data_IF_975478300321
#
_entry.id   IF_975478300321
#
_cell.length_a   1.000
_cell.length_b   1.000
_cell.length_c   1.000
_cell.angle_alpha   90.00
_cell.angle_beta   90.00
_cell.angle_gamma   90.00
#
_symmetry.space_group_name_H-M   'P 1'
#
loop_
_entity.id
_entity.type
_entity.pdbx_description
1 polymer ?
#
# COMPACT_ATOMS: atom_id res chain seq x y z
N UNK A 1 8.86 -3.44 -23.65
CA UNK A 1 8.82 -3.75 -22.72
C UNK A 1 7.29 -4.45 -23.14
N UNK A 2 6.43 -5.28 -23.29
CA UNK A 2 5.63 -5.99 -23.54
C UNK A 2 4.17 -5.12 -23.20
N UNK A 3 3.55 -4.22 -24.39
CA UNK A 3 2.43 -3.79 -23.98
C UNK A 3 1.56 -3.66 -22.68
N UNK A 4 1.24 -4.89 -22.59
CA UNK A 4 0.43 -5.33 -21.21
C UNK A 4 0.93 -5.26 -20.05
N UNK A 5 1.92 -5.31 -19.45
CA UNK A 5 2.77 -4.85 -18.14
C UNK A 5 2.58 -3.31 -17.98
N UNK A 6 2.89 -2.85 -19.03
CA UNK A 6 2.36 -1.13 -19.03
C UNK A 6 1.28 -0.83 -18.62
N UNK A 7 0.15 -1.47 -19.41
CA UNK A 7 -1.22 -1.35 -19.48
C UNK A 7 -1.94 -1.92 -18.01
N UNK A 8 -0.92 -2.68 -17.25
CA UNK A 8 -1.24 -3.26 -16.21
C UNK A 8 -0.72 -2.54 -14.85
N UNK A 9 0.94 -1.89 -15.13
CA UNK A 9 1.02 -0.58 -14.74
C UNK A 9 0.09 0.35 -14.43
N UNK A 10 -0.05 0.77 -15.05
CA UNK A 10 -1.09 2.01 -15.38
C UNK A 10 -2.07 2.04 -14.27
N UNK A 11 -3.12 0.74 -14.79
CA UNK A 11 -4.03 0.29 -14.37
C UNK A 11 -3.96 0.34 -12.86
N UNK A 12 -2.90 -0.36 -11.85
CA UNK A 12 -2.74 -0.56 -10.69
C UNK A 12 -2.28 0.99 -9.87
N UNK A 13 -1.53 2.08 -10.62
CA UNK A 13 -1.34 2.98 -10.24
C UNK A 13 -2.62 4.17 -10.03
N UNK A 14 -3.60 3.99 -10.90
CA UNK A 14 -4.97 4.25 -11.00
C UNK A 14 -5.71 4.15 -10.03
N UNK A 15 -5.83 2.54 -9.32
CA UNK A 15 -6.90 2.33 -8.63
C UNK A 15 -6.15 2.58 -7.39
N UNK A 16 -4.62 2.61 -6.99
CA UNK A 16 -4.16 2.84 -5.82
C UNK A 16 -4.35 4.37 -5.46
N UNK A 17 -4.01 5.65 -6.84
CA UNK A 17 -4.82 6.90 -6.58
C UNK A 17 -5.97 6.86 -5.82
N UNK A 18 -7.15 5.90 -6.50
CA UNK A 18 -8.73 6.09 -5.66
C UNK A 18 -8.63 5.64 -4.57
N UNK A 19 -8.23 4.84 -3.89
CA UNK A 19 -7.37 3.92 -2.66
C UNK A 19 -7.04 5.59 -1.57
N UNK A 20 -6.15 6.20 -2.05
CA UNK A 20 -5.54 7.32 -1.43
C UNK A 20 -6.24 8.35 -1.16
N UNK A 21 -7.34 9.10 -2.33
CA UNK A 21 -8.77 9.66 -2.25
C UNK A 21 -9.24 8.99 -1.28
N UNK A 22 -10.03 7.73 -1.20
CA UNK A 22 -10.64 7.24 -0.36
C UNK A 22 -10.21 6.89 1.21
N UNK A 23 -8.67 6.77 1.44
CA UNK A 23 -7.97 6.78 2.91
C UNK A 23 -8.11 8.71 3.70
N UNK A 24 -7.93 9.46 2.55
CA UNK A 24 -8.50 11.31 3.06
C UNK A 24 -9.52 11.25 3.59
N UNK A 25 -10.71 10.88 2.16
CA UNK A 25 -12.01 11.12 2.81
C UNK A 25 -12.35 10.53 4.03
N UNK A 26 -11.87 9.24 4.28
CA UNK A 26 -12.21 8.51 5.14
C UNK A 26 -11.62 9.11 7.02
N UNK A 27 -10.36 9.23 6.75
CA UNK A 27 -9.66 10.06 7.79
C UNK A 27 -10.61 11.16 8.57
N UNK A 28 -11.09 11.86 7.35
CA UNK A 28 -12.04 13.54 7.51
C UNK A 28 -13.48 13.09 8.22
N UNK A 29 -14.22 11.59 7.91
CA UNK A 29 -14.84 11.26 8.19
C UNK A 29 -14.79 10.41 9.64
N UNK A 30 -13.88 10.59 10.42
CA UNK A 30 -13.01 9.89 11.41
C UNK A 30 -13.48 8.13 11.65
N UNK A 31 -13.29 7.86 10.44
CA UNK A 31 -13.47 6.23 10.03
C UNK A 31 -11.90 6.28 10.23
N UNK A 32 -11.19 5.95 10.76
CA UNK A 32 -9.95 5.71 11.25
C UNK A 32 -9.23 4.22 10.48
N UNK A 33 -9.74 2.96 11.13
CA UNK A 33 -9.48 1.38 10.32
C UNK A 33 -9.96 1.74 9.18
N UNK A 34 -10.88 2.13 8.66
CA UNK A 34 -11.17 2.06 7.65
C UNK A 34 -9.61 3.32 5.90
N UNK A 35 -9.66 4.30 6.36
CA UNK A 35 -8.15 5.44 6.19
C UNK A 35 -7.42 4.29 6.34
N UNK A 36 -7.13 3.65 7.22
CA UNK A 36 -5.73 2.79 7.44
C UNK A 36 -5.81 1.72 6.51
N UNK A 37 -7.11 0.98 6.03
CA UNK A 37 -7.38 -0.05 5.33
C UNK A 37 -6.86 0.27 3.69
N UNK A 38 -7.46 1.47 3.20
CA UNK A 38 -6.83 2.00 1.71
C UNK A 38 -5.54 2.75 2.05
N UNK A 39 -5.08 3.49 2.71
CA UNK A 39 -3.50 3.41 3.00
C UNK A 39 -3.00 2.22 2.40
N UNK A 40 -3.11 1.17 2.77
CA UNK A 40 -2.33 -0.15 2.64
C UNK A 40 -2.96 -0.72 1.73
N UNK A 41 -3.89 -0.36 0.96
CA UNK A 41 -3.63 -1.07 -0.38
C UNK A 41 -3.48 -0.17 -1.27
N UNK A 42 -3.37 1.36 -1.50
CA UNK A 42 -2.68 2.04 -1.91
C UNK A 42 -1.18 1.57 -1.78
N UNK A 43 -0.50 1.32 -1.38
CA UNK A 43 1.14 0.89 -1.19
C UNK A 43 1.01 -0.35 -1.73
N UNK A 44 0.32 -1.13 -1.14
CA UNK A 44 0.22 -2.41 -1.74
C UNK A 44 0.37 -2.75 -3.75
N UNK A 45 -0.68 -1.70 -4.10
CA UNK A 45 -1.01 -1.45 -5.48
C UNK A 45 0.34 -0.41 -6.24
N UNK A 46 0.89 0.44 -5.80
CA UNK A 46 1.93 1.12 -6.46
C UNK A 46 3.09 0.01 -6.13
N UNK A 47 3.56 -1.19 -5.02
CA UNK A 47 4.45 -2.00 -5.21
C UNK A 47 4.01 -3.01 -6.38
N UNK A 48 2.79 -3.18 -6.42
CA UNK A 48 2.54 -4.52 -7.52
C UNK A 48 2.73 -3.85 -8.68
N UNK A 49 2.22 -2.54 -9.01
CA UNK A 49 2.48 -1.61 -10.29
C UNK A 49 4.13 -1.52 -10.90
N UNK A 50 5.10 -1.65 -9.87
CA UNK A 50 6.57 -1.49 -9.91
C UNK A 50 6.91 -3.28 -10.69
N UNK A 51 6.40 -4.27 -9.80
CA UNK A 51 6.90 -5.87 -10.25
C UNK A 51 5.78 -6.04 -11.59
N UNK A 52 5.34 -5.42 -11.75
CA UNK A 52 4.32 -5.44 -13.03
C UNK A 52 5.70 -5.05 -14.34
N UNK A 53 6.05 -3.99 -13.92
CA UNK A 53 7.35 -3.73 -15.00
C UNK A 53 8.50 -4.46 -15.03
N UNK A 54 8.39 -5.62 -14.60
CA UNK A 54 9.27 -6.74 -14.16
C UNK A 54 9.17 -7.74 -14.78
N UNK A 55 7.89 -8.00 -14.94
CA UNK A 55 7.07 -9.31 -15.63
C UNK A 55 6.65 -10.41 -15.01
N UNK A 56 6.48 -9.72 -12.74
CA UNK A 56 5.79 -10.43 -12.67
C UNK A 56 4.49 -9.61 -12.15
N UNK A 57 3.75 -10.15 -12.13
CA UNK A 57 2.26 -10.33 -11.84
C UNK A 57 1.68 -10.94 -10.58
N UNK A 58 0.81 -10.32 -9.84
CA UNK A 58 0.61 -10.72 -8.05
C UNK A 58 -1.11 -10.46 -8.32
N UNK A 59 -1.45 -11.92 -8.27
CA UNK A 59 -3.32 -10.74 -7.88
C UNK A 59 -2.92 -11.59 -6.34
N UNK A 60 -3.00 -12.90 -5.90
CA UNK A 60 -3.26 -13.53 -4.31
C UNK A 60 -2.68 -13.19 -3.18
N UNK A 61 -1.49 -12.44 -3.64
CA UNK A 61 -0.69 -12.37 -2.13
C UNK A 61 -0.54 -10.46 -1.66
N UNK A 62 -0.52 -10.23 -0.81
CA UNK A 62 -0.77 -9.13 -0.14
C UNK A 62 0.52 -8.40 0.50
N UNK A 63 1.77 -8.89 0.73
CA UNK A 63 2.55 -8.91 1.62
C UNK A 63 3.42 -9.14 0.05
N UNK A 64 3.75 -8.02 -0.05
CA UNK A 64 4.38 -8.04 -1.50
C UNK A 64 6.13 -6.94 -1.48
N UNK A 65 6.22 -6.69 -0.47
CA UNK A 65 7.81 -5.92 -0.01
C UNK A 65 8.88 -6.49 0.04
N UNK A 66 8.65 -7.84 -0.28
CA UNK A 66 9.81 -8.81 0.08
C UNK A 66 10.36 -9.33 -1.27
N UNK A 67 9.40 -8.98 -2.09
CA UNK A 67 9.37 -9.39 -3.77
C UNK A 67 10.07 -8.18 -4.33
N UNK A 68 9.45 -6.82 -3.85
CA UNK A 68 10.67 -5.76 -4.29
C UNK A 68 11.86 -5.62 -3.41
N UNK A 69 12.24 -6.26 -2.70
CA UNK A 69 13.75 -6.14 -1.78
C UNK A 69 14.44 -6.95 -2.63
N UNK A 70 14.07 -8.17 -3.81
CA UNK A 70 14.91 -9.05 -4.28
C UNK A 70 15.66 -8.08 -5.53
N UNK A 71 14.96 -7.33 -6.18
CA UNK A 71 14.65 -6.57 -7.25
C UNK A 71 15.65 -5.38 -7.16
N UNK A 72 15.20 -4.75 -6.64
CA UNK A 72 15.46 -3.24 -5.57
C UNK A 72 16.26 -2.85 -4.70
N UNK A 73 16.59 -3.75 -4.56
CA UNK A 73 17.48 -3.97 -3.60
C UNK A 73 19.22 -3.04 -3.81
N UNK A 74 19.29 -2.73 -4.78
CA UNK A 74 20.74 -1.50 -5.67
C UNK A 74 19.87 -0.24 -5.58
N UNK A 75 18.53 0.43 -5.46
CA UNK A 75 17.85 1.42 -5.11
C UNK A 75 18.14 2.23 -3.92
N UNK A 76 19.00 2.87 -2.89
CA UNK A 76 18.41 3.10 -2.20
C UNK A 76 17.04 3.82 -1.33
N UNK A 77 16.75 4.77 -2.30
CA UNK A 77 15.10 5.30 -2.52
C UNK A 77 14.04 4.12 -2.52
N UNK A 78 14.61 3.14 -2.88
CA UNK A 78 13.55 1.80 -3.04
C UNK A 78 13.49 1.19 -1.83
N UNK A 79 14.79 1.00 -1.06
CA UNK A 79 14.98 0.06 0.00
C UNK A 79 14.11 1.13 0.94
N UNK A 80 14.21 2.21 1.30
CA UNK A 80 13.39 3.45 2.31
C UNK A 80 12.05 3.14 2.00
N UNK A 81 11.22 3.34 0.75
CA UNK A 81 10.13 2.37 0.51
C UNK A 81 9.72 1.30 0.87
N UNK A 82 10.05 0.54 0.78
CA UNK A 82 9.99 -1.19 1.41
C UNK A 82 10.07 -1.13 2.81
N UNK A 83 11.09 -0.56 3.38
CA UNK A 83 10.77 -0.51 5.24
C UNK A 83 9.66 0.15 5.51
N UNK A 84 9.05 1.18 5.43
CA UNK A 84 7.86 1.78 5.13
C UNK A 84 6.79 1.27 4.62
N UNK A 85 6.49 0.57 3.84
CA UNK A 85 5.56 -0.80 2.86
C UNK A 85 5.48 -1.60 4.37
N UNK A 86 6.22 -2.16 4.26
CA UNK A 86 6.00 -3.11 5.69
C UNK A 86 5.49 -2.59 7.04
N UNK A 87 5.48 -1.87 7.48
CA UNK A 87 4.66 -1.66 8.46
C UNK A 87 3.42 -1.53 8.16
N UNK A 88 2.75 -1.05 6.80
CA UNK A 88 1.59 -1.18 6.73
C UNK A 88 1.01 -2.66 6.75
N UNK A 89 1.84 -3.14 5.68
CA UNK A 89 1.46 -4.77 5.40
C UNK A 89 1.08 -5.19 7.11
N UNK A 90 1.74 -5.13 7.96
CA UNK A 90 1.19 -5.66 9.57
C UNK A 90 -0.35 -5.27 10.15
N UNK A 91 -0.54 -4.04 9.11
CA UNK A 91 -2.26 -4.02 9.19
C UNK A 91 -2.91 -4.66 7.97
N UNK A 92 -2.90 -5.44 7.40
CA UNK A 92 -3.18 -6.69 6.34
C UNK A 92 -4.99 -6.59 6.54
N UNK A 93 -5.29 -7.76 7.31
CA UNK A 93 -6.35 -7.96 7.73
C UNK A 93 -7.11 -7.28 9.42
N UNK A 94 -6.37 -6.59 9.91
CA UNK A 94 -6.60 -6.29 11.23
C UNK A 94 -7.42 -4.89 11.28
N UNK A 95 -7.44 -3.83 10.23
CA UNK A 95 -8.39 -2.76 10.08
C UNK A 95 -9.65 -3.12 9.79
N UNK A 96 -9.89 -4.53 9.09
CA UNK A 96 -11.02 -5.15 8.88
C UNK A 96 -11.60 -5.30 9.72
N UNK A 97 -11.11 -6.56 10.06
CA UNK A 97 -11.91 -7.45 11.05
C UNK A 97 -11.52 -6.81 12.82
N UNK A 98 -12.75 -7.27 13.48
CA UNK A 98 -12.58 -7.50 15.05
C UNK A 98 -11.48 -8.38 15.36
N UNK A 99 -10.98 -8.51 16.04
CA UNK A 99 -10.17 -9.77 16.74
C UNK A 99 -9.89 -10.87 18.02
N UNK A 100 -10.73 -11.53 18.34
CA UNK A 100 -11.58 -12.62 19.59
C UNK A 100 -10.91 -14.09 18.99
N UNK A 101 -9.55 -14.14 19.02
CA UNK A 101 -8.43 -15.28 18.87
C UNK A 101 -9.32 -16.24 20.75
N UNK A 102 -9.45 -15.65 21.55
CA UNK A 102 -10.08 -16.13 23.00
C UNK A 102 -11.37 -15.95 23.40
N UNK A 103 -12.12 -16.70 24.06
CA UNK A 103 -13.21 -15.82 24.54
C UNK A 103 -13.75 -15.52 25.41
N UNK A 104 -12.34 -15.41 26.51
CA UNK A 104 -12.30 -15.07 27.72
C UNK A 104 -11.80 -13.82 27.34
N UNK A 105 -11.33 -13.42 26.73
CA UNK A 105 -10.50 -12.07 26.48
C UNK A 105 -11.22 -11.00 25.94
N UNK A 106 -11.06 -9.75 26.32
CA UNK A 106 -11.82 -8.55 25.33
C UNK A 106 -11.56 -8.63 23.60
N UNK A 107 -12.69 -8.61 22.83
CA UNK A 107 -12.66 -8.38 21.07
C UNK A 107 -11.75 -7.32 20.95
N UNK A 108 -10.93 -7.33 20.14
CA UNK A 108 -10.18 -5.70 19.87
C UNK A 108 -11.21 -5.76 18.22
N UNK A 109 -11.60 -4.31 18.78
CA UNK A 109 -12.50 -4.12 17.87
C UNK A 109 -11.81 -2.54 16.57
N UNK A 110 -11.77 -2.89 15.23
CA UNK A 110 -10.38 -1.68 14.78
C UNK A 110 -11.10 -0.33 14.81
N UNK A 111 -12.44 -0.40 14.97
CA UNK A 111 -13.18 0.92 15.12
C UNK A 111 -13.10 1.53 16.19
N UNK A 112 -12.82 0.88 17.01
CA UNK A 112 -12.42 1.60 18.73
C UNK A 112 -10.91 1.45 18.60
N UNK A 113 -10.34 0.82 18.58
CA UNK A 113 -9.07 0.51 18.87
C UNK A 113 -8.01 1.58 18.39
N UNK A 114 -8.51 2.17 16.28
CA UNK A 114 -7.42 2.73 15.76
C UNK A 114 -8.15 3.97 15.80
N UNK A 115 -6.62 5.10 16.28
CA UNK A 115 -7.18 6.64 16.55
C UNK A 115 -6.77 7.12 14.79
N UNK A 116 -6.76 8.83 15.45
CA UNK A 116 -6.68 9.69 14.20
C UNK A 116 -5.05 10.00 14.06
N UNK A 117 -3.99 9.48 14.89
CA UNK A 117 -2.31 9.38 14.90
C UNK A 117 -2.42 8.44 13.87
N UNK A 118 -3.01 7.02 13.93
CA UNK A 118 -2.93 5.52 13.32
C UNK A 118 -2.70 5.91 11.96
N UNK A 119 -4.09 6.46 12.07
CA UNK A 119 -4.92 6.59 10.37
C UNK A 119 -3.70 7.84 9.31
N UNK A 120 -3.31 8.91 10.36
CA UNK A 120 -2.61 9.96 9.72
C UNK A 120 -1.18 9.53 9.26
N UNK A 121 -0.56 8.68 10.44
CA UNK A 121 0.88 7.71 9.87
C UNK A 121 0.26 7.04 8.95
N UNK A 122 -0.94 6.43 8.62
CA UNK A 122 -1.02 5.62 7.63
C UNK A 122 -0.95 6.08 6.42
N UNK A 123 -1.54 7.18 6.50
CA UNK A 123 -1.68 8.14 5.29
C UNK A 123 -0.57 9.05 4.68
N UNK A 124 0.60 9.25 5.68
CA UNK A 124 2.02 9.56 5.29
C UNK A 124 2.61 8.78 4.87
N UNK A 125 2.49 7.57 5.24
CA UNK A 125 3.29 6.38 4.86
C UNK A 125 3.14 6.21 3.08
N UNK A 126 1.81 5.97 2.55
CA UNK A 126 0.86 6.18 1.86
C UNK A 126 1.29 6.78 0.48
N UNK A 127 1.51 8.23 0.71
CA UNK A 127 1.68 9.37 0.10
C UNK A 127 3.29 9.16 -0.03
N UNK A 128 4.35 8.68 0.46
CA UNK A 128 5.69 8.65 0.65
C UNK A 128 5.83 7.56 -0.42
N UNK A 129 5.06 6.21 0.04
CA UNK A 129 5.42 5.24 -0.93
C UNK A 129 4.98 5.58 -2.65
N UNK A 130 3.73 5.98 -2.74
CA UNK A 130 3.59 6.59 -3.84
C UNK A 130 4.07 7.33 -4.74
N UNK A 131 4.60 8.59 -3.86
CA UNK A 131 5.37 9.57 -4.92
C UNK A 131 6.82 8.81 -5.38
N UNK A 132 7.58 8.16 -4.50
CA UNK A 132 8.47 7.55 -4.53
C UNK A 132 8.51 6.83 -5.58
N UNK A 133 7.58 5.92 -5.27
CA UNK A 133 7.11 4.73 -6.41
C UNK A 133 7.52 5.51 -8.18
N UNK A 134 6.60 6.09 -8.10
CA UNK A 134 5.36 7.19 -9.52
C UNK A 134 6.51 8.01 -9.91
N UNK A 135 7.68 8.08 -9.43
CA UNK A 135 9.03 9.27 -9.58
C UNK A 135 9.91 8.17 -9.91
N UNK A 136 10.16 7.02 -8.98
CA UNK A 136 10.86 5.92 -10.33
C UNK A 136 10.34 5.38 -11.60
N UNK A 137 9.08 5.23 -11.50
CA UNK A 137 8.58 4.67 -12.48
C UNK A 137 8.48 5.77 -13.78
N UNK A 138 8.47 6.66 -13.64
CA UNK A 138 8.44 7.66 -14.58
C UNK A 138 10.29 8.56 -15.24
N UNK A 139 10.87 8.06 -14.33
CA UNK A 139 12.13 8.36 -14.86
C UNK A 139 13.28 7.37 -15.60
N UNK A 140 12.68 5.61 -14.82
CA UNK A 140 13.48 4.47 -15.10
C UNK A 140 12.54 3.94 -16.51
N UNK A 141 11.27 3.98 -16.65
CA UNK A 141 10.34 3.82 -17.68
C UNK A 141 10.31 4.49 -18.33
N UNK A 142 10.10 5.66 -18.39
CA UNK A 142 9.32 6.93 -19.62
C UNK A 142 7.63 6.70 -19.64
N UNK A 143 7.50 6.19 -17.85
CA UNK A 143 6.13 5.84 -18.13
C UNK A 143 5.21 7.34 -17.04
N UNK A 144 4.60 8.10 -18.03
CA UNK A 144 4.15 9.30 -17.46
C UNK A 144 2.10 9.00 -17.86
N UNK A 145 1.33 9.48 -16.86
CA UNK A 145 -0.27 9.29 -16.61
C UNK A 145 -0.58 10.50 -17.45
#
# INVERSE_FOLDING_TARGET
MQSRYKDICIALINDAEVDMNAARILLDSKIYSKSIYHSQQCVEKMLKAMLALNAIIITDEHNVSDKLTLLFSKFNQIKEVIQEARKLERHGSRPRYPLFYDPIKPIWEPSKEYKKNDAEEAITIADKVHNVIFNFIKEKYGITK
#
